data_IF_158236027632
#
_entry.id   IF_158236027632
#
_cell.length_a   1.000
_cell.length_b   1.000
_cell.length_c   1.000
_cell.angle_alpha   90.00
_cell.angle_beta   90.00
_cell.angle_gamma   90.00
#
_symmetry.space_group_name_H-M   'P 1'
#
loop_
_entity.id
_entity.type
_entity.pdbx_description
1 polymer ?
#
# COMPACT_ATOMS: atom_id res chain seq x y z
N UNK A 1 -6.86 19.12 -14.88
CA UNK A 1 -7.22 17.51 -14.76
C UNK A 1 -7.05 17.48 -12.97
N UNK A 2 -8.11 16.95 -12.80
CA UNK A 2 -7.49 15.98 -11.35
C UNK A 2 -6.36 15.70 -11.12
N UNK A 3 -5.91 15.74 -10.27
CA UNK A 3 -4.72 14.72 -9.96
C UNK A 3 -4.79 13.48 -9.61
N UNK A 4 -4.37 12.27 -10.18
CA UNK A 4 -4.84 10.80 -9.76
C UNK A 4 -4.01 10.39 -8.40
N UNK A 5 -4.47 10.28 -7.08
CA UNK A 5 -3.43 9.96 -5.99
C UNK A 5 -3.94 8.36 -5.28
N UNK A 6 -3.15 7.68 -4.81
CA UNK A 6 -3.10 6.84 -3.87
C UNK A 6 -3.51 7.17 -2.67
N UNK A 7 -4.25 5.91 -1.92
CA UNK A 7 -4.72 6.14 -0.86
C UNK A 7 -3.15 5.94 0.34
N UNK A 8 -2.48 6.76 1.32
CA UNK A 8 -1.41 6.46 2.01
C UNK A 8 -1.46 5.54 2.75
N UNK A 9 -3.11 4.82 3.00
CA UNK A 9 -3.31 3.42 3.50
C UNK A 9 -2.55 2.34 3.25
N UNK A 10 -2.65 2.28 1.42
CA UNK A 10 -1.94 0.86 0.58
C UNK A 10 -0.46 1.53 0.45
N UNK A 11 0.06 2.75 1.02
CA UNK A 11 1.62 2.75 0.85
C UNK A 11 2.01 2.83 2.19
N UNK A 12 2.04 2.97 2.99
CA UNK A 12 2.09 2.15 4.68
C UNK A 12 1.67 0.61 4.49
N UNK A 13 1.06 -0.06 4.29
CA UNK A 13 0.45 -1.25 3.99
C UNK A 13 1.92 -1.71 3.23
N UNK A 14 2.44 -1.52 2.04
CA UNK A 14 2.87 -1.98 1.63
C UNK A 14 4.58 -1.45 2.08
N UNK A 15 5.02 -0.52 2.58
CA UNK A 15 6.13 -0.08 3.32
C UNK A 15 6.36 -0.92 4.94
N UNK A 16 5.10 -1.78 4.93
CA UNK A 16 5.05 -2.31 6.52
C UNK A 16 5.50 -3.89 6.39
N UNK A 17 5.08 -4.14 4.92
CA UNK A 17 5.28 -5.30 4.50
C UNK A 17 6.78 -5.64 4.44
N UNK A 18 7.47 -4.49 3.68
CA UNK A 18 8.95 -4.62 3.36
C UNK A 18 9.33 -4.62 4.46
N UNK A 19 8.93 -3.67 5.87
CA UNK A 19 9.93 -3.96 7.02
C UNK A 19 9.86 -5.52 7.68
N UNK A 20 8.71 -5.90 7.10
CA UNK A 20 8.88 -7.40 7.20
C UNK A 20 9.48 -8.92 6.66
N UNK A 21 9.86 -8.16 5.42
CA UNK A 21 10.72 -8.74 4.81
C UNK A 21 12.41 -8.31 5.10
N UNK A 22 12.71 -7.59 5.87
CA UNK A 22 14.02 -7.72 6.88
C UNK A 22 14.61 -6.14 5.60
N UNK A 23 13.78 -5.41 5.46
CA UNK A 23 14.32 -4.52 4.25
C UNK A 23 14.31 -2.99 5.31
N UNK A 24 15.07 -2.24 5.02
CA UNK A 24 15.34 -0.93 5.62
C UNK A 24 14.65 0.67 5.46
N UNK A 25 13.82 0.64 6.08
CA UNK A 25 12.59 1.74 5.86
C UNK A 25 13.36 2.94 5.38
N UNK A 26 13.82 3.36 6.78
CA UNK A 26 14.56 4.35 6.40
C UNK A 26 15.27 4.70 4.70
N UNK A 27 16.43 3.81 4.41
CA UNK A 27 16.93 4.02 3.06
C UNK A 27 15.93 3.70 2.38
N UNK A 28 14.39 2.75 2.45
CA UNK A 28 13.67 2.83 1.47
C UNK A 28 12.51 3.78 0.79
N UNK A 29 12.28 4.48 2.07
CA UNK A 29 11.72 6.08 2.17
C UNK A 29 12.76 7.07 1.27
N UNK A 30 13.71 7.27 1.95
CA UNK A 30 15.03 8.08 1.33
C UNK A 30 15.06 8.06 -0.26
N UNK A 31 15.33 6.88 -0.85
CA UNK A 31 15.38 6.58 -2.30
C UNK A 31 14.36 6.86 -3.04
N UNK A 32 13.31 6.79 -2.44
CA UNK A 32 11.86 7.04 -3.67
C UNK A 32 11.17 8.30 -3.11
N UNK A 33 11.91 9.15 -2.55
CA UNK A 33 11.58 10.35 -1.84
C UNK A 33 10.35 10.24 -1.06
N UNK A 34 10.10 9.73 -0.08
CA UNK A 34 8.80 9.65 0.61
C UNK A 34 9.19 10.11 1.82
N UNK A 35 8.53 11.16 2.47
CA UNK A 35 8.77 11.55 4.01
C UNK A 35 7.94 10.69 5.06
N UNK A 36 8.23 10.29 5.56
CA UNK A 36 7.97 8.97 6.78
C UNK A 36 6.52 9.58 7.09
N UNK A 37 6.61 10.91 7.38
CA UNK A 37 5.40 11.62 8.24
C UNK A 37 4.08 11.63 7.40
N UNK A 38 4.40 11.40 6.16
CA UNK A 38 3.27 11.03 5.07
C UNK A 38 2.39 9.67 5.34
N UNK A 39 3.07 8.96 5.98
CA UNK A 39 2.75 7.22 6.14
C UNK A 39 1.89 7.48 7.85
N UNK A 40 2.24 8.15 8.46
CA UNK A 40 1.45 8.84 9.79
C UNK A 40 0.11 9.14 9.91
N UNK A 41 0.15 10.09 8.74
CA UNK A 41 -1.15 10.91 8.53
C UNK A 41 -2.40 10.44 7.86
N UNK A 42 -3.74 10.39 9.09
CA UNK A 42 -4.87 9.61 8.38
C UNK A 42 -5.25 10.49 7.53
N UNK A 43 -5.58 10.02 5.86
CA UNK A 43 -6.15 10.02 4.78
C UNK A 43 -5.17 11.23 4.03
N UNK A 44 -4.00 10.74 3.91
CA UNK A 44 -2.97 11.15 3.51
C UNK A 44 -2.87 10.83 1.76
N UNK A 45 -2.64 11.48 1.07
CA UNK A 45 -2.89 11.11 -0.81
C UNK A 45 -1.05 11.19 -0.93
N UNK A 46 -1.31 9.67 -1.75
CA UNK A 46 0.29 9.48 -2.11
C UNK A 46 0.52 9.90 -4.01
N UNK A 47 1.11 10.41 -4.38
CA UNK A 47 1.69 10.85 -5.77
C UNK A 47 1.79 9.51 -6.07
N UNK A 48 0.85 8.95 -7.25
CA UNK A 48 1.41 7.75 -7.86
C UNK A 48 2.62 7.19 -8.66
N UNK A 49 3.25 7.77 -8.55
CA UNK A 49 4.77 7.93 -9.04
C UNK A 49 5.69 7.32 -7.78
N UNK A 50 5.15 7.91 -6.93
CA UNK A 50 6.14 7.70 -5.73
C UNK A 50 5.77 6.25 -4.99
N UNK A 51 4.44 5.81 -5.03
CA UNK A 51 3.71 4.53 -4.97
C UNK A 51 4.32 3.14 -5.64
N UNK A 52 4.41 3.82 -6.84
CA UNK A 52 4.71 2.85 -8.07
C UNK A 52 6.69 2.80 -7.77
N UNK A 53 7.07 3.37 -7.28
CA UNK A 53 8.57 3.81 -6.65
C UNK A 53 9.03 2.65 -5.42
N UNK A 54 8.04 2.56 -4.55
CA UNK A 54 8.38 2.00 -3.50
C UNK A 54 8.18 0.59 -3.94
N UNK A 55 7.00 0.38 -5.06
CA UNK A 55 7.15 -1.67 -4.98
C UNK A 55 8.07 -1.60 -5.98
N UNK A 56 8.78 -0.60 -6.96
CA UNK A 56 9.71 -1.19 -7.76
C UNK A 56 11.22 -1.91 -6.95
N UNK A 57 11.47 -0.51 -5.97
CA UNK A 57 12.62 -0.43 -4.87
C UNK A 57 12.46 -1.99 -4.40
N UNK A 58 11.07 -2.19 -3.92
CA UNK A 58 11.38 -3.42 -2.89
C UNK A 58 11.14 -4.66 -3.73
N UNK A 59 11.09 -4.59 -4.93
CA UNK A 59 11.02 -6.03 -5.93
C UNK A 59 12.83 -6.41 -5.67
N UNK A 60 13.44 -4.92 -6.03
CA UNK A 60 14.59 -4.81 -6.41
C UNK A 60 15.55 -5.42 -5.48
N UNK A 61 15.02 -5.06 -3.89
CA UNK A 61 15.78 -5.21 -2.60
C UNK A 61 15.72 -6.62 -2.53
N UNK A 62 14.54 -6.99 -3.00
CA UNK A 62 14.01 -8.36 -2.72
C UNK A 62 14.39 -9.42 -3.27
N UNK A 63 14.24 -9.39 -4.84
CA UNK A 63 14.37 -10.12 -5.78
C UNK A 63 13.60 -11.20 -6.10
N UNK A 64 12.64 -10.44 -5.25
CA UNK A 64 10.57 -11.04 -5.12
C UNK A 64 9.83 -10.85 -6.47
N UNK A 65 10.02 -11.44 -7.62
CA UNK A 65 9.32 -10.68 -8.45
C UNK A 65 7.60 -11.63 -8.72
N UNK A 66 6.87 -12.14 -7.27
CA UNK A 66 5.69 -12.06 -7.22
C UNK A 66 5.35 -11.35 -5.64
N UNK A 67 6.00 -10.30 -5.64
CA UNK A 67 5.75 -9.49 -4.30
C UNK A 67 4.48 -8.88 -4.13
N UNK A 68 3.59 -8.95 -5.33
CA UNK A 68 2.40 -8.19 -4.83
C UNK A 68 1.21 -9.76 -4.53
N UNK A 69 1.74 -10.63 -5.42
CA UNK A 69 0.68 -12.03 -4.42
C UNK A 69 1.17 -11.73 -3.44
N UNK A 70 1.73 -12.73 -2.87
CA UNK A 70 2.76 -12.22 -0.93
C UNK A 70 2.28 -11.15 -0.77
N UNK A 71 2.34 -10.24 -0.93
CA UNK A 71 1.64 -9.21 -0.45
C UNK A 71 0.43 -8.96 0.23
N UNK A 72 -0.36 -9.27 -0.86
CA UNK A 72 -1.95 -9.82 -0.98
C UNK A 72 -2.58 -10.97 0.09
N UNK A 73 -1.35 -11.69 0.18
CA UNK A 73 -1.85 -12.88 1.05
C UNK A 73 -1.93 -12.56 2.45
N UNK A 74 -0.34 -11.55 2.54
CA UNK A 74 -0.36 -10.58 3.71
C UNK A 74 -1.45 -9.98 4.00
N UNK A 75 -2.30 -9.02 3.81
CA UNK A 75 -2.82 -7.94 3.29
C UNK A 75 -3.93 -8.47 4.04
N UNK A 76 -3.91 -7.43 5.30
CA UNK A 76 -5.10 -7.62 6.29
C UNK A 76 -6.42 -6.52 5.93
N UNK A 77 -7.53 -6.83 5.22
CA UNK A 77 -8.41 -6.45 4.95
C UNK A 77 -9.52 -5.75 6.25
N UNK A 78 -9.21 -6.15 7.58
CA UNK A 78 -10.17 -5.49 8.62
C UNK A 78 -9.33 -4.79 9.08
N UNK A 79 -8.00 -4.45 8.45
CA UNK A 79 -7.21 -3.00 8.59
C UNK A 79 -7.49 -1.89 7.76
N UNK A 80 -8.25 -1.97 6.78
CA UNK A 80 -8.85 -1.32 5.69
C UNK A 80 -9.47 -0.22 5.67
N UNK A 81 -10.41 0.11 6.67
CA UNK A 81 -11.22 0.93 7.02
C UNK A 81 -12.79 0.63 6.38
N UNK A 82 -13.19 1.59 5.91
CA UNK A 82 -15.12 1.23 5.65
C UNK A 82 -14.48 0.48 4.54
N UNK A 83 -13.63 0.46 3.11
CA UNK A 83 -13.47 -0.31 2.11
C UNK A 83 -13.22 -1.86 2.45
N UNK A 84 -12.33 -2.11 3.70
CA UNK A 84 -12.34 -2.85 4.45
C UNK A 84 -13.78 -3.70 4.46
N UNK A 85 -14.93 -3.02 5.37
CA UNK A 85 -15.76 -3.35 6.06
C UNK A 85 -16.48 -3.50 5.13
N UNK A 86 -16.52 -3.08 3.92
CA UNK A 86 -17.26 -3.39 2.76
C UNK A 86 -17.35 -4.62 2.22
N UNK A 87 -16.04 -4.89 1.86
CA UNK A 87 -15.61 -5.77 0.88
C UNK A 87 -16.08 -6.93 2.30
N UNK A 88 -15.75 -7.20 3.60
CA UNK A 88 -15.91 -8.17 4.22
C UNK A 88 -17.44 -8.58 4.44
N UNK A 89 -18.55 -7.50 4.44
CA UNK A 89 -19.99 -7.37 4.96
C UNK A 89 -20.76 -7.60 3.38
N UNK A 90 -20.43 -7.71 2.14
CA UNK A 90 -21.02 -7.94 1.10
C UNK A 90 -20.90 -9.29 0.55
N UNK A 91 -21.91 -10.10 0.26
CA UNK A 91 -21.93 -11.26 -0.42
C UNK A 91 -21.48 -11.81 -1.88
N UNK A 92 -21.31 -10.47 -1.99
CA UNK A 92 -20.57 -10.72 -3.54
C UNK A 92 -19.94 -9.15 -3.82
N UNK A 93 -19.22 -9.45 -4.50
CA UNK A 93 -18.11 -8.14 -5.57
C UNK A 93 -19.16 -7.60 -6.22
N UNK A 94 -20.26 -7.77 -6.75
CA UNK A 94 -21.58 -6.81 -7.15
C UNK A 94 -21.99 -5.32 -6.41
N UNK A 95 -22.09 -6.34 -5.16
CA UNK A 95 -22.91 -5.55 -4.02
C UNK A 95 -21.57 -4.46 -3.41
N UNK A 96 -20.40 -5.07 -3.45
CA UNK A 96 -19.32 -3.84 -3.35
C UNK A 96 -19.21 -2.46 -3.84
N UNK A 97 -19.47 -2.48 -5.40
CA UNK A 97 -19.15 -1.93 -6.52
C UNK A 97 -20.95 -0.89 -6.57
N UNK A 98 -21.92 -1.29 -5.88
CA UNK A 98 -23.11 -0.93 -6.21
C UNK A 98 -23.39 0.19 -4.90
N UNK A 99 -22.44 0.04 -4.03
CA UNK A 99 -22.58 1.11 -2.67
C UNK A 99 -21.20 2.14 -2.63
#
# INVERSE_FOLDING_TARGET
MQQKTVSGYLTRSLIQFAAYQGIDIEKLCSKVGLDPVALTTPDHRIIPSVHYAVWREIVKQTGDENLGLHFGEAFNLGSYGIVGYILLNCATLAEVFEK
#
